data_IF_664927471903
#
_entry.id   IF_664927471903
#
_cell.length_a   1.000
_cell.length_b   1.000
_cell.length_c   1.000
_cell.angle_alpha   90.00
_cell.angle_beta   90.00
_cell.angle_gamma   90.00
#
_symmetry.space_group_name_H-M   'P 1'
#
loop_
_entity.id
_entity.type
_entity.pdbx_description
1 polymer ?
#
# COMPACT_ATOMS: atom_id res chain seq x y z
N UNK A 1 16.18 6.27 2.16
CA UNK A 1 15.06 6.12 1.56
C UNK A 1 14.46 7.70 1.40
N UNK A 2 14.48 7.80 0.21
CA UNK A 2 14.17 9.68 -0.25
C UNK A 2 12.73 9.65 0.24
N UNK A 3 11.77 10.15 0.93
CA UNK A 3 10.81 10.51 1.13
C UNK A 3 10.06 11.96 0.55
N UNK A 4 9.27 11.28 -0.70
CA UNK A 4 8.94 12.50 -1.59
C UNK A 4 7.56 13.17 -0.68
N UNK A 5 7.61 14.03 -0.32
CA UNK A 5 6.74 14.81 0.24
C UNK A 5 6.48 15.76 -1.14
N UNK A 6 5.18 16.21 -0.64
CA UNK A 6 4.19 17.05 -1.72
C UNK A 6 5.31 18.47 -1.31
N UNK A 7 4.79 19.64 -1.77
CA UNK A 7 5.51 20.92 -1.44
C UNK A 7 4.81 21.41 0.30
N UNK A 8 3.13 21.14 0.17
CA UNK A 8 2.74 21.54 1.08
C UNK A 8 3.12 20.38 2.44
N UNK A 9 2.84 19.13 1.98
CA UNK A 9 3.64 18.18 3.36
C UNK A 9 5.52 18.71 3.97
N UNK A 10 6.12 18.81 3.04
CA UNK A 10 7.29 19.35 3.25
C UNK A 10 7.61 20.96 4.23
N UNK A 11 6.60 22.15 3.80
CA UNK A 11 6.52 22.94 4.57
C UNK A 11 6.05 22.33 5.69
N UNK A 12 4.88 21.46 6.01
CA UNK A 12 4.30 21.22 7.50
C UNK A 12 5.34 20.53 7.95
N UNK A 13 6.01 19.63 7.10
CA UNK A 13 7.20 18.64 8.11
C UNK A 13 8.14 19.75 8.33
N UNK A 14 8.81 20.56 7.92
CA UNK A 14 9.53 21.68 8.32
C UNK A 14 9.25 22.17 9.22
N UNK A 15 7.97 22.73 9.41
CA UNK A 15 7.19 23.59 10.72
C UNK A 15 6.89 22.59 11.94
N UNK A 16 6.90 21.60 11.84
CA UNK A 16 6.32 19.98 12.98
C UNK A 16 8.31 20.52 13.31
N UNK A 17 8.92 19.85 12.35
CA UNK A 17 10.50 19.59 12.37
C UNK A 17 11.44 20.82 13.50
N UNK A 18 11.42 21.69 12.96
CA UNK A 18 11.95 22.86 13.68
C UNK A 18 12.02 23.32 15.03
N UNK A 19 11.09 22.57 15.86
CA UNK A 19 10.96 22.94 16.99
C UNK A 19 10.40 23.97 17.55
N UNK A 20 9.85 24.75 16.23
CA UNK A 20 9.27 26.04 17.28
C UNK A 20 7.27 25.61 17.13
N UNK A 21 7.07 24.96 17.00
CA UNK A 21 5.38 24.30 17.28
C UNK A 21 5.31 23.61 18.75
N UNK A 22 4.66 24.10 20.21
CA UNK A 22 4.29 23.84 21.15
C UNK A 22 3.23 22.81 21.17
N UNK A 23 3.00 21.90 21.99
CA UNK A 23 1.97 21.11 21.60
C UNK A 23 1.06 21.80 21.73
N UNK A 24 0.52 23.06 22.34
CA UNK A 24 -1.00 23.99 22.23
C UNK A 24 -1.14 24.42 20.76
N UNK A 25 0.42 24.79 20.34
CA UNK A 25 -0.22 25.24 18.69
C UNK A 25 -0.16 23.88 17.65
N UNK A 26 0.01 22.93 17.91
CA UNK A 26 -0.27 21.77 17.21
C UNK A 26 -1.62 21.24 17.61
N UNK A 27 -2.34 21.09 18.85
CA UNK A 27 -3.62 21.33 19.03
C UNK A 27 -4.64 22.00 18.19
N UNK A 28 -4.18 23.26 18.13
CA UNK A 28 -5.14 24.12 17.62
C UNK A 28 -5.09 24.12 16.27
N UNK A 29 -3.49 23.68 15.38
CA UNK A 29 -3.57 23.64 13.85
C UNK A 29 -4.33 22.13 13.34
N UNK A 30 -4.48 21.15 14.57
CA UNK A 30 -5.07 20.34 14.26
C UNK A 30 -6.71 20.25 14.24
N UNK A 31 -7.05 21.05 15.40
CA UNK A 31 -8.44 21.38 15.52
C UNK A 31 -9.02 22.58 14.44
N UNK A 32 -8.21 23.36 13.71
CA UNK A 32 -8.38 24.09 12.64
C UNK A 32 -8.47 24.00 11.08
N UNK A 33 -8.91 22.49 11.33
CA UNK A 33 -9.29 21.52 10.26
C UNK A 33 -8.01 21.52 8.85
N UNK A 34 -6.97 22.46 8.87
CA UNK A 34 -6.38 23.04 7.51
C UNK A 34 -5.37 21.86 6.96
N UNK A 35 -5.06 20.69 8.00
CA UNK A 35 -4.50 19.03 7.93
C UNK A 35 -6.18 18.70 7.06
N UNK A 36 -6.38 19.15 5.67
CA UNK A 36 -6.80 18.26 5.13
C UNK A 36 -6.36 16.77 4.66
N UNK A 37 -7.14 16.06 5.69
CA UNK A 37 -6.15 14.19 5.30
C UNK A 37 -7.07 14.33 3.83
N UNK A 38 -6.19 13.97 3.16
CA UNK A 38 -6.41 13.18 1.71
C UNK A 38 -7.09 11.96 2.01
N UNK A 39 -8.17 12.28 1.21
CA UNK A 39 -9.22 10.86 0.89
C UNK A 39 -8.06 9.46 0.24
N UNK A 40 -8.79 8.23 0.52
CA UNK A 40 -8.10 7.40 -0.30
C UNK A 40 -8.14 7.27 -2.24
N UNK A 41 -9.33 8.29 -2.60
CA UNK A 41 -9.15 8.32 -4.02
C UNK A 41 -9.06 9.94 -4.30
N UNK A 42 -8.82 10.66 -3.53
CA UNK A 42 -7.21 11.76 -4.16
C UNK A 42 -5.76 11.21 -4.04
N UNK A 43 -5.58 10.13 -2.82
CA UNK A 43 -4.15 9.52 -2.95
C UNK A 43 -3.89 8.71 -4.01
N UNK A 44 -4.84 7.96 -4.55
CA UNK A 44 -4.71 7.05 -5.19
C UNK A 44 -4.87 7.66 -6.89
N UNK A 45 -5.49 8.75 -6.78
CA UNK A 45 -5.47 9.79 -8.19
C UNK A 45 -4.15 10.30 -8.59
N UNK A 46 -3.52 10.09 -7.21
CA UNK A 46 -1.93 11.13 -7.15
C UNK A 46 -0.78 10.27 -7.80
N UNK A 47 -1.09 9.00 -7.18
CA UNK A 47 0.17 7.85 -7.69
C UNK A 47 -0.53 7.06 -9.19
N UNK A 48 -2.12 7.38 -9.61
CA UNK A 48 -1.96 7.53 -10.88
C UNK A 48 -2.95 8.25 -11.77
N UNK A 49 -2.62 9.14 -12.09
CA UNK A 49 -3.16 10.39 -12.49
C UNK A 49 -4.06 10.20 -13.86
N UNK A 50 -3.99 8.85 -14.32
CA UNK A 50 -4.60 8.61 -15.46
C UNK A 50 -6.09 8.55 -15.71
N UNK A 51 -6.67 9.08 -16.77
CA UNK A 51 -8.40 9.20 -16.94
C UNK A 51 -8.67 7.50 -16.69
N UNK A 52 -7.87 6.35 -17.26
CA UNK A 52 -8.02 5.31 -17.38
C UNK A 52 -8.45 4.24 -16.48
N UNK A 53 -8.27 5.08 -15.37
CA UNK A 53 -7.95 4.47 -13.90
C UNK A 53 -8.75 3.16 -13.51
N UNK A 54 -10.52 3.78 -13.52
CA UNK A 54 -11.34 2.79 -13.41
C UNK A 54 -11.63 1.62 -14.31
N UNK A 55 -11.28 1.97 -15.93
CA UNK A 55 -11.23 0.60 -16.47
C UNK A 55 -10.58 -0.40 -16.08
N UNK A 56 -9.40 0.49 -15.72
CA UNK A 56 -7.99 -0.81 -15.74
C UNK A 56 -7.66 -1.52 -14.50
N UNK A 57 -8.57 -0.59 -13.76
CA UNK A 57 -9.18 -1.28 -12.23
C UNK A 57 -9.82 -2.92 -12.40
N UNK A 58 -11.18 -1.97 -13.00
CA UNK A 58 -12.70 -2.90 -13.08
C UNK A 58 -12.01 -4.07 -13.91
N UNK A 59 -11.27 -3.90 -15.20
CA UNK A 59 -10.72 -5.63 -16.09
C UNK A 59 -9.81 -6.07 -15.26
N UNK A 60 -8.93 -5.71 -14.49
CA UNK A 60 -7.89 -6.35 -13.87
C UNK A 60 -9.17 -6.89 -12.03
N UNK A 61 -9.61 -6.36 -11.84
CA UNK A 61 -10.35 -6.98 -10.48
C UNK A 61 -11.13 -8.34 -11.23
N UNK A 62 -11.81 -8.36 -12.51
CA UNK A 62 -12.75 -8.78 -12.77
C UNK A 62 -11.71 -10.38 -13.39
N UNK A 63 -10.28 -10.16 -13.71
CA UNK A 63 -9.28 -11.03 -14.49
C UNK A 63 -8.92 -11.64 -12.41
N UNK A 64 -8.88 -11.12 -11.29
CA UNK A 64 -8.46 -11.17 -9.75
C UNK A 64 -9.26 -12.00 -9.24
N UNK A 65 -10.66 -11.79 -9.51
CA UNK A 65 -11.61 -11.98 -7.88
C UNK A 65 -13.07 -12.82 -9.85
N UNK A 66 -12.31 -13.98 -10.14
CA UNK A 66 -13.53 -14.34 -11.10
C UNK A 66 -14.93 -14.85 -10.99
N UNK A 67 -14.61 -15.06 -9.27
CA UNK A 67 -16.15 -15.36 -8.67
C UNK A 67 -16.94 -14.32 -8.61
N UNK A 68 -16.41 -13.42 -8.93
CA UNK A 68 -16.97 -11.92 -8.47
C UNK A 68 -18.14 -11.22 -9.71
N UNK A 69 -19.20 -10.81 -9.83
CA UNK A 69 -20.18 -10.59 -10.64
C UNK A 69 -19.41 -9.16 -11.22
N UNK A 70 -19.33 -8.54 -12.23
CA UNK A 70 -19.06 -7.18 -13.04
C UNK A 70 -19.67 -5.96 -12.46
N UNK A 71 -20.83 -6.66 -12.09
CA UNK A 71 -21.53 -4.89 -11.39
C UNK A 71 -20.99 -5.23 -9.91
N UNK A 72 -20.52 -5.85 -9.09
CA UNK A 72 -20.05 -6.45 -7.67
C UNK A 72 -18.76 -5.34 -8.39
N UNK A 73 -17.77 -5.85 -8.65
CA UNK A 73 -16.90 -5.49 -8.84
C UNK A 73 -16.65 -3.90 -9.87
N UNK A 74 -17.84 -3.52 -10.35
CA UNK A 74 -17.96 -1.97 -10.94
C UNK A 74 -18.04 -1.05 -9.72
N UNK A 75 -19.28 -1.51 -8.71
CA UNK A 75 -19.80 -0.92 -7.65
C UNK A 75 -18.18 -0.69 -6.92
N UNK A 76 -17.68 -1.57 -6.37
CA UNK A 76 -16.81 -1.62 -5.57
C UNK A 76 -15.57 -0.53 -5.96
N UNK A 77 -15.09 -0.85 -7.07
CA UNK A 77 -14.24 -0.25 -8.05
C UNK A 77 -14.69 1.75 -7.94
N UNK A 78 -16.16 1.88 -7.98
CA UNK A 78 -16.14 3.21 -8.24
C UNK A 78 -16.40 3.68 -7.15
N UNK A 79 -16.93 2.48 -6.06
CA UNK A 79 -17.03 3.66 -4.69
C UNK A 79 -15.87 3.71 -3.99
N UNK A 80 -14.70 2.94 -4.41
CA UNK A 80 -13.20 3.96 -4.48
C UNK A 80 -12.61 5.05 -4.61
N UNK A 81 -12.94 5.17 -5.76
CA UNK A 81 -12.73 6.28 -7.06
C UNK A 81 -13.57 7.86 -6.38
N UNK A 82 -14.93 7.74 -6.06
CA UNK A 82 -15.52 8.86 -5.59
C UNK A 82 -15.45 8.81 -4.47
N UNK A 83 -14.75 8.46 -3.78
CA UNK A 83 -13.96 8.63 -2.04
C UNK A 83 -15.06 7.98 -1.12
N UNK A 84 -16.24 7.32 -1.89
CA UNK A 84 -17.62 6.77 -0.99
C UNK A 84 -17.15 5.46 -0.04
N UNK A 85 -16.36 4.96 -0.27
CA UNK A 85 -15.47 3.80 0.61
C UNK A 85 -14.12 3.72 0.16
N UNK A 86 -12.95 2.81 1.09
CA UNK A 86 -11.85 2.42 0.84
C UNK A 86 -11.57 0.94 0.75
N UNK A 87 -10.51 0.47 -0.03
CA UNK A 87 -9.98 -0.95 0.55
C UNK A 87 -10.52 -1.52 1.89
N UNK A 88 -11.05 -2.10 2.41
CA UNK A 88 -11.68 -3.18 3.67
C UNK A 88 -9.94 -4.09 3.98
N UNK A 89 -9.30 -4.66 2.98
CA UNK A 89 -8.66 -5.34 2.77
C UNK A 89 -6.76 -5.39 2.00
N UNK A 90 -6.07 -5.27 2.65
CA UNK A 90 -4.85 -5.46 2.44
C UNK A 90 -4.34 -5.65 0.88
N UNK A 91 -4.81 -6.79 0.89
CA UNK A 91 -4.81 -7.89 -0.17
C UNK A 91 -5.34 -7.13 -1.69
N UNK A 92 -6.69 -6.34 -1.28
CA UNK A 92 -7.00 -5.38 -2.40
C UNK A 92 -6.13 -3.94 -2.74
N UNK A 93 -5.33 -3.65 -1.82
CA UNK A 93 -4.59 -2.57 -2.06
C UNK A 93 -3.19 -3.37 -3.00
N UNK A 94 -2.82 -3.99 -2.93
CA UNK A 94 -1.84 -4.87 -3.68
C UNK A 94 -2.45 -5.32 -4.74
N UNK A 95 -4.06 -5.52 -5.29
CA UNK A 95 -4.54 -5.82 -6.37
C UNK A 95 -4.45 -4.63 -7.37
N UNK A 96 -4.83 -3.16 -6.42
CA UNK A 96 -4.55 -2.18 -7.07
C UNK A 96 -3.37 -1.69 -7.60
N UNK A 97 -2.48 -2.46 -6.69
CA UNK A 97 -0.96 -2.15 -7.10
C UNK A 97 -0.21 -2.78 -8.78
N UNK A 98 -0.69 -4.22 -8.44
CA UNK A 98 -0.35 -4.70 -9.86
C UNK A 98 -1.28 -4.37 -10.68
N UNK A 99 -2.84 -3.59 -10.70
CA UNK A 99 -3.53 -3.70 -11.54
C UNK A 99 -3.32 -2.03 -12.59
N UNK A 100 -2.55 -1.55 -11.61
CA UNK A 100 -2.20 -0.13 -12.18
C UNK A 100 -0.37 -0.02 -12.82
N UNK A 101 0.19 -1.12 -12.38
CA UNK A 101 1.98 -1.16 -12.40
C UNK A 101 2.37 -0.08 -11.68
N UNK A 102 1.85 0.16 -10.31
CA UNK A 102 2.62 1.02 -9.32
C UNK A 102 3.87 0.18 -8.65
N UNK A 103 4.65 0.74 -8.10
CA UNK A 103 6.21 0.73 -7.21
C UNK A 103 5.88 0.60 -6.15
N UNK A 104 6.32 -0.38 -5.22
CA UNK A 104 6.40 -0.49 -3.93
C UNK A 104 6.33 0.37 -2.94
N UNK A 105 6.68 2.00 -3.04
CA UNK A 105 6.25 2.87 -2.28
C UNK A 105 5.01 3.54 -2.36
N UNK A 106 4.65 3.67 -3.77
CA UNK A 106 3.14 3.90 -3.85
C UNK A 106 2.22 2.87 -3.78
N UNK A 107 2.24 1.86 -3.36
CA UNK A 107 1.55 0.96 -2.81
C UNK A 107 1.33 0.92 -1.25
N UNK A 108 2.97 0.97 -0.62
CA UNK A 108 3.40 1.25 0.61
C UNK A 108 2.60 2.46 1.55
N UNK A 109 2.35 3.75 0.23
CA UNK A 109 1.43 4.68 0.81
C UNK A 109 -0.44 4.45 0.86
N UNK A 110 -0.61 3.80 0.00
CA UNK A 110 -1.81 3.38 -0.38
C UNK A 110 -2.30 3.00 1.10
N UNK A 111 -1.56 1.65 1.46
CA UNK A 111 -1.68 0.87 2.49
C UNK A 111 -1.77 1.63 3.28
N UNK A 112 -1.06 2.67 3.65
CA UNK A 112 -1.19 3.44 5.07
C UNK A 112 -2.42 4.26 5.13
N UNK A 113 -3.21 4.50 3.99
CA UNK A 113 -4.41 5.25 3.85
C UNK A 113 -5.59 4.12 4.21
N UNK A 114 -5.50 3.45 4.39
CA UNK A 114 -6.68 2.22 4.38
C UNK A 114 -5.95 1.29 5.76
N UNK A 115 -4.86 1.27 6.25
CA UNK A 115 -4.43 0.13 7.18
C UNK A 115 -3.96 1.01 8.55
N UNK A 116 -3.52 1.98 8.31
CA UNK A 116 -3.16 2.72 9.28
C UNK A 116 -1.69 2.75 9.35
N UNK A 117 -0.79 1.77 8.65
CA UNK A 117 0.34 1.74 8.05
C UNK A 117 0.62 0.68 6.50
N UNK A 118 1.96 1.23 6.02
CA UNK A 118 2.43 0.65 4.72
C UNK A 118 2.52 -0.79 4.34
N UNK A 119 4.28 -1.27 3.80
CA UNK A 119 4.06 -2.32 3.45
C UNK A 119 4.74 -3.20 4.89
N UNK A 120 4.19 -4.38 5.75
CA UNK A 120 4.61 -4.89 6.84
C UNK A 120 5.88 -5.73 6.30
N UNK A 121 6.73 -5.47 6.50
CA UNK A 121 7.85 -6.52 6.05
C UNK A 121 8.09 -7.77 7.62
N UNK A 122 7.02 -7.77 8.37
CA UNK A 122 6.64 -9.30 8.90
C UNK A 122 5.46 -10.24 8.80
N UNK A 123 5.03 -9.47 7.89
CA UNK A 123 3.76 -10.05 7.27
C UNK A 123 3.97 -10.78 5.83
N UNK A 124 4.16 -11.96 5.85
CA UNK A 124 4.78 -12.79 4.70
C UNK A 124 4.03 -12.43 3.36
N UNK A 125 2.88 -12.16 3.31
CA UNK A 125 1.61 -11.76 1.97
C UNK A 125 2.30 -10.56 1.81
N UNK A 126 2.80 -9.19 2.72
CA UNK A 126 3.12 -8.23 2.26
C UNK A 126 4.43 -8.30 1.80
N UNK A 127 5.16 -9.30 2.49
CA UNK A 127 6.97 -9.59 1.76
C UNK A 127 6.45 -9.94 -0.01
N UNK A 128 6.06 -10.75 0.27
CA UNK A 128 5.85 -11.73 -1.29
C UNK A 128 5.29 -10.72 -2.43
N UNK A 129 4.40 -9.86 -1.62
CA UNK A 129 3.46 -9.35 -3.02
C UNK A 129 4.43 -8.12 -2.80
N UNK A 130 4.98 -7.10 -2.02
CA UNK A 130 6.00 -6.27 -2.57
C UNK A 130 7.21 -6.44 -3.71
N UNK A 131 7.51 -7.75 -3.08
CA UNK A 131 8.67 -8.55 -4.31
C UNK A 131 8.41 -8.63 -5.79
N UNK A 132 7.19 -9.69 -5.69
CA UNK A 132 6.28 -9.25 -7.06
C UNK A 132 6.09 -8.27 -7.92
N UNK A 133 5.50 -6.82 -6.99
CA UNK A 133 5.31 -5.85 -7.70
C UNK A 133 6.98 -5.59 -8.18
N UNK A 134 7.61 -5.62 -7.49
CA UNK A 134 9.15 -4.73 -7.53
C UNK A 134 10.15 -5.30 -8.60
N UNK A 135 9.62 -6.87 -9.16
CA UNK A 135 10.27 -7.81 -10.16
C UNK A 135 9.56 -7.26 -11.62
N UNK A 136 8.18 -6.80 -11.50
CA UNK A 136 7.21 -6.50 -12.55
C UNK A 136 6.72 -8.35 -12.97
N UNK A 137 6.44 -8.73 -12.31
CA UNK A 137 5.54 -9.77 -12.21
C UNK A 137 4.07 -9.65 -12.10
N UNK A 138 3.17 -10.71 -12.08
CA UNK A 138 1.65 -10.63 -12.11
C UNK A 138 1.18 -10.78 -10.28
N UNK A 139 0.22 -10.58 -10.16
CA UNK A 139 -0.78 -10.37 -9.19
C UNK A 139 -0.89 -12.44 -9.31
N UNK A 140 -1.24 -13.02 -10.19
CA UNK A 140 -1.49 -14.43 -10.15
C UNK A 140 -0.35 -15.04 -9.24
N UNK A 141 0.78 -14.48 -10.20
CA UNK A 141 2.15 -15.21 -9.72
C UNK A 141 2.25 -15.67 -8.23
N UNK A 142 2.25 -14.02 -7.74
CA UNK A 142 2.30 -13.50 -6.63
C UNK A 142 1.36 -14.42 -5.61
N UNK A 143 0.24 -14.51 -5.86
CA UNK A 143 -0.93 -15.65 -5.32
C UNK A 143 -0.58 -16.76 -5.25
N UNK A 144 -0.12 -17.02 -6.53
CA UNK A 144 0.15 -18.77 -6.42
C UNK A 144 1.58 -19.17 -5.76
N UNK A 145 2.43 -18.36 -5.64
CA UNK A 145 3.59 -18.18 -4.95
C UNK A 145 3.16 -18.18 -3.64
N UNK A 146 2.39 -17.19 -2.71
CA UNK A 146 2.05 -17.37 -1.13
C UNK A 146 1.38 -18.78 -1.21
N UNK A 147 0.45 -18.78 -1.85
CA UNK A 147 -0.83 -20.03 -1.68
C UNK A 147 0.44 -21.23 -1.62
N UNK A 148 1.39 -21.57 -2.08
CA UNK A 148 2.12 -22.72 -2.30
C UNK A 148 3.16 -22.82 -0.68
N UNK A 149 2.96 -21.32 -0.11
CA UNK A 149 3.97 -21.34 0.95
C UNK A 149 3.26 -22.27 1.99
N UNK A 150 3.90 -23.06 2.73
CA UNK A 150 3.60 -23.70 3.94
C UNK A 150 2.88 -23.07 4.95
N UNK A 151 1.72 -23.40 5.72
CA UNK A 151 1.51 -22.90 6.83
C UNK A 151 1.85 -22.06 7.61
N UNK A 152 3.32 -23.00 8.19
CA UNK A 152 4.57 -21.99 8.88
C UNK A 152 4.65 -20.86 8.51
N UNK A 153 5.02 -20.88 7.38
CA UNK A 153 5.57 -19.67 6.95
C UNK A 153 4.56 -18.66 6.72
N UNK A 154 3.12 -18.73 5.91
CA UNK A 154 2.48 -17.73 5.61
C UNK A 154 1.97 -17.10 7.02
N UNK A 155 2.16 -18.14 8.47
CA UNK A 155 1.34 -16.86 9.66
C UNK A 155 2.97 -16.93 10.80
N UNK A 156 4.22 -17.16 9.57
CA UNK A 156 5.22 -16.81 10.60
C UNK A 156 5.29 -15.10 11.16
N UNK A 157 5.02 -14.44 10.62
CA UNK A 157 4.58 -12.92 10.94
C UNK A 157 3.38 -12.25 12.52
N UNK A 158 2.82 -13.60 12.20
CA UNK A 158 1.69 -13.43 13.44
C UNK A 158 1.72 -14.13 14.50
N UNK A 159 3.26 -14.84 14.54
CA UNK A 159 3.54 -15.22 16.19
C UNK A 159 4.31 -14.38 16.55
N UNK A 160 4.17 -14.25 17.67
CA UNK A 160 5.36 -13.49 18.99
C UNK A 160 6.12 -13.94 19.11
N UNK A 161 6.68 -15.52 18.81
CA UNK A 161 7.40 -16.46 18.97
C UNK A 161 8.93 -15.49 18.49
N UNK A 162 10.09 -15.45 19.25
CA UNK A 162 11.48 -15.34 19.55
C UNK A 162 11.72 -15.66 18.23
N UNK A 163 11.82 -16.52 17.52
CA UNK A 163 12.33 -17.60 16.64
C UNK A 163 12.38 -17.06 14.82
N UNK A 164 11.44 -15.97 14.78
CA UNK A 164 10.85 -15.99 13.25
C UNK A 164 11.35 -14.58 13.18
N UNK A 165 12.41 -13.74 13.83
CA UNK A 165 12.67 -12.43 12.89
C UNK A 165 13.81 -12.67 11.87
N UNK A 166 14.61 -13.38 11.95
CA UNK A 166 15.60 -14.02 10.42
C UNK A 166 15.09 -14.03 9.01
N UNK A 167 14.17 -15.35 9.46
CA UNK A 167 13.34 -15.03 7.67
C UNK A 167 12.71 -13.75 7.32
N UNK A 168 12.22 -12.70 7.93
CA UNK A 168 11.84 -11.52 7.29
C UNK A 168 12.52 -11.03 6.93
N UNK A 169 14.05 -10.83 8.38
CA UNK A 169 15.11 -10.22 8.02
C UNK A 169 16.01 -10.54 6.79
N UNK A 170 15.83 -11.29 6.24
CA UNK A 170 16.82 -12.46 5.16
C UNK A 170 15.72 -11.77 4.08
N UNK A 171 14.69 -11.89 3.73
CA UNK A 171 14.16 -11.70 2.68
C UNK A 171 13.86 -10.01 2.33
N UNK A 172 14.36 -9.04 3.70
CA UNK A 172 14.13 -7.64 3.57
C UNK A 172 15.39 -7.63 2.65
N UNK A 173 16.53 -8.21 3.27
CA UNK A 173 18.07 -8.16 2.79
C UNK A 173 18.54 -8.47 1.68
N UNK A 174 17.53 -9.89 1.18
CA UNK A 174 17.57 -10.00 -0.41
C UNK A 174 16.96 -9.26 -1.21
N UNK A 175 15.82 -8.69 -0.92
CA UNK A 175 15.10 -7.16 -1.40
C UNK A 175 15.97 -5.86 -1.65
N UNK A 176 16.42 -5.55 -0.60
CA UNK A 176 17.55 -4.52 -0.59
C UNK A 176 18.98 -4.59 -1.37
N UNK A 177 19.19 -5.89 -1.04
CA UNK A 177 20.43 -6.20 -2.19
C UNK A 177 20.49 -6.88 -3.62
N UNK A 178 18.96 -6.70 -4.08
CA UNK A 178 18.90 -6.97 -5.51
C UNK A 178 18.53 -5.38 -5.83
N UNK A 179 18.33 -4.49 -4.84
CA UNK A 179 18.62 -3.19 -5.76
C UNK A 179 19.96 -2.47 -5.88
N UNK A 180 20.67 -2.71 -5.73
CA UNK A 180 22.43 -2.59 -5.74
C UNK A 180 22.88 -3.68 -7.10
N UNK A 181 22.29 -3.95 -7.74
CA UNK A 181 22.63 -4.91 -8.62
C UNK A 181 22.47 -4.45 -10.39
N UNK A 182 22.12 -3.43 -10.15
CA UNK A 182 21.64 -2.48 -11.18
C UNK A 182 22.36 -0.93 -11.39
#
# INVERSE_FOLDING_TARGET
MEIHLTERAAAEYERISSGAMTPEMASEYLRDGRIQLRTFAESLREVYPFPDIGRRLTDAFLAFEPESSPEAVAKKVGGWLDGRSRPGHREDVFKLGFALGLNEGDVSHLLGQCTGYGIHYREAMDVIYAWFLRSGRSYAEAREFYAALPAAERYAGCREEQGNIHITFELRNALMSARTSE
#
